data_IF_131042468437
#
_entry.id   IF_131042468437
#
_cell.length_a   1.000
_cell.length_b   1.000
_cell.length_c   1.000
_cell.angle_alpha   90.00
_cell.angle_beta   90.00
_cell.angle_gamma   90.00
#
_symmetry.space_group_name_H-M   'P 1'
#
loop_
_entity.id
_entity.type
_entity.pdbx_description
1 polymer ?
#
# COMPACT_ATOMS: atom_id res chain seq x y z
N UNK A 1 -5.08 -1.48 -8.74
CA UNK A 1 -4.58 -2.64 -9.08
C UNK A 1 -4.78 -3.75 -8.35
N UNK A 2 -4.99 -3.69 -7.82
CA UNK A 2 -6.02 -5.08 -6.81
C UNK A 2 -6.87 -5.78 -7.38
N UNK A 3 -7.69 -4.75 -7.38
CA UNK A 3 -8.93 -4.99 -8.08
C UNK A 3 -8.89 -5.66 -10.31
N UNK A 4 -7.95 -4.80 -10.65
CA UNK A 4 -7.31 -5.06 -11.59
C UNK A 4 -7.06 -6.17 -11.69
N UNK A 5 -5.97 -6.41 -10.94
CA UNK A 5 -5.63 -8.10 -11.15
C UNK A 5 -7.03 -9.18 -10.54
N UNK A 6 -7.90 -9.01 -9.84
CA UNK A 6 -8.85 -9.62 -9.32
C UNK A 6 -9.98 -9.78 -10.42
N UNK A 7 -10.03 -9.07 -11.55
CA UNK A 7 -11.08 -8.90 -12.77
C UNK A 7 -10.28 -9.57 -14.33
N UNK A 8 -9.31 -10.04 -13.72
CA UNK A 8 -8.44 -10.91 -15.04
C UNK A 8 -8.50 -12.29 -15.06
N UNK A 9 -8.45 -12.43 -16.32
CA UNK A 9 -8.51 -13.70 -16.32
C UNK A 9 -7.02 -14.63 -15.57
N UNK A 10 -7.79 -15.48 -15.19
CA UNK A 10 -6.46 -16.18 -14.40
C UNK A 10 -5.46 -16.97 -15.07
N UNK A 11 -5.66 -17.19 -15.80
CA UNK A 11 -4.59 -17.65 -17.20
C UNK A 11 -3.30 -16.68 -17.52
N UNK A 12 -3.92 -15.04 -17.53
CA UNK A 12 -2.61 -13.58 -17.54
C UNK A 12 -1.89 -13.56 -16.35
N UNK A 13 -3.02 -13.88 -15.21
CA UNK A 13 -2.07 -13.47 -14.16
C UNK A 13 -1.43 -14.36 -13.11
N UNK A 14 -2.09 -15.85 -13.55
CA UNK A 14 -1.65 -16.71 -12.43
C UNK A 14 -0.42 -16.74 -12.28
N UNK A 15 0.64 -16.95 -11.23
CA UNK A 15 2.33 -17.34 -11.39
C UNK A 15 2.88 -16.03 -11.78
N UNK A 16 1.88 -14.84 -11.75
CA UNK A 16 2.77 -13.71 -12.56
C UNK A 16 2.88 -12.67 -11.35
N UNK A 17 4.15 -12.21 -11.28
CA UNK A 17 4.82 -10.85 -10.67
C UNK A 17 4.89 -9.79 -11.01
N UNK A 18 4.23 -8.29 -10.66
CA UNK A 18 3.83 -7.16 -10.89
C UNK A 18 4.48 -6.34 -10.16
N UNK A 19 5.04 -5.13 -10.80
CA UNK A 19 5.68 -3.77 -10.05
C UNK A 19 4.26 -2.97 -10.21
N UNK A 20 3.45 -2.93 -9.18
CA UNK A 20 2.68 -1.85 -9.21
C UNK A 20 2.79 -0.53 -9.18
N UNK A 21 2.91 0.57 -10.41
CA UNK A 21 3.11 1.99 -10.28
C UNK A 21 2.87 2.63 -11.26
N UNK A 22 3.32 3.76 -12.12
CA UNK A 22 3.18 4.53 -13.25
C UNK A 22 4.66 5.07 -13.48
N UNK A 23 5.32 4.68 -14.73
CA UNK A 23 6.89 4.61 -14.82
C UNK A 23 7.16 6.01 -14.76
N UNK A 24 6.59 6.96 -14.33
CA UNK A 24 7.09 7.84 -15.23
C UNK A 24 6.81 8.67 -13.55
N UNK A 25 6.74 8.12 -12.25
CA UNK A 25 6.58 8.31 -10.77
C UNK A 25 8.12 8.31 -10.61
N UNK A 26 9.24 7.95 -11.35
CA UNK A 26 10.61 7.50 -10.99
C UNK A 26 11.38 8.89 -10.63
N UNK A 27 11.20 9.32 -9.42
CA UNK A 27 11.72 10.67 -8.61
C UNK A 27 12.88 10.52 -7.85
N UNK A 28 14.25 11.29 -7.99
CA UNK A 28 14.60 11.30 -7.03
C UNK A 28 14.26 12.19 -5.75
N UNK A 29 14.61 11.73 -4.23
CA UNK A 29 13.97 12.47 -3.41
C UNK A 29 14.07 14.40 -3.82
N UNK A 30 15.31 15.03 -4.39
CA UNK A 30 15.67 16.06 -3.81
C UNK A 30 14.35 16.95 -4.94
N UNK A 31 14.35 16.29 -6.43
CA UNK A 31 12.82 16.40 -6.94
C UNK A 31 11.28 16.86 -6.36
N UNK A 32 11.45 16.18 -5.38
CA UNK A 32 10.23 16.06 -4.37
C UNK A 32 9.76 17.50 -3.62
N UNK A 33 11.33 17.91 -3.43
CA UNK A 33 11.63 19.23 -2.22
C UNK A 33 10.99 20.33 -2.79
N UNK A 34 10.80 20.97 -3.96
CA UNK A 34 10.49 21.87 -4.62
C UNK A 34 9.03 21.87 -4.51
N UNK A 35 8.31 20.45 -5.34
CA UNK A 35 6.90 20.20 -5.18
C UNK A 35 6.37 20.30 -3.94
N UNK A 36 6.80 19.39 -2.80
CA UNK A 36 6.15 19.72 -1.36
C UNK A 36 6.30 21.00 -1.00
N UNK A 37 7.76 22.20 -0.81
CA UNK A 37 7.55 23.08 -0.72
C UNK A 37 6.24 24.26 -1.34
N UNK A 38 6.08 24.35 -2.61
CA UNK A 38 4.76 25.27 -3.04
C UNK A 38 3.64 24.53 -2.27
N UNK A 39 3.71 23.52 -2.01
CA UNK A 39 2.03 23.32 -0.84
C UNK A 39 2.37 23.76 0.62
N UNK A 40 3.37 23.61 1.10
CA UNK A 40 3.65 24.24 2.50
C UNK A 40 5.07 24.95 2.47
N UNK A 41 4.71 26.70 1.66
CA UNK A 41 5.76 27.16 2.08
C UNK A 41 6.79 27.61 3.20
N UNK A 42 5.81 27.07 4.45
CA UNK A 42 5.99 27.44 5.55
C UNK A 42 7.49 26.66 6.10
N UNK A 43 7.54 25.68 5.57
CA UNK A 43 8.40 24.27 5.95
C UNK A 43 10.04 24.91 5.93
N UNK A 44 10.81 24.44 6.90
CA UNK A 44 11.80 24.75 6.68
C UNK A 44 12.39 23.48 5.97
N UNK A 45 13.35 23.42 4.96
CA UNK A 45 14.06 22.47 4.13
C UNK A 45 15.55 22.53 4.93
N UNK A 46 15.52 21.29 5.35
CA UNK A 46 16.96 20.87 5.89
C UNK A 46 17.91 20.13 5.18
N UNK A 47 19.29 19.94 4.77
CA UNK A 47 19.85 18.67 4.41
C UNK A 47 20.76 17.75 5.19
N UNK A 48 20.04 17.19 5.67
CA UNK A 48 21.03 16.09 6.05
C UNK A 48 21.92 14.87 5.36
N UNK A 49 22.81 14.94 5.45
CA UNK A 49 24.09 14.16 5.30
C UNK A 49 23.90 12.55 6.13
N UNK A 50 23.10 11.88 4.95
CA UNK A 50 23.43 10.46 5.48
C UNK A 50 23.92 9.30 4.72
N UNK A 51 25.33 8.97 5.10
CA UNK A 51 25.76 8.28 4.57
C UNK A 51 25.40 7.06 5.02
N UNK A 52 23.98 6.46 5.56
CA UNK A 52 24.22 5.28 5.78
C UNK A 52 23.05 4.19 5.18
N UNK A 53 22.27 5.03 4.38
CA UNK A 53 21.84 4.63 3.48
C UNK A 53 21.66 5.03 2.07
N UNK A 54 22.59 4.59 1.23
CA UNK A 54 23.13 4.88 -0.39
C UNK A 54 22.51 3.90 -1.38
N UNK A 55 21.50 3.52 -1.33
CA UNK A 55 20.66 2.71 -1.87
C UNK A 55 19.91 3.59 -3.27
N UNK A 56 20.32 3.38 -4.10
CA UNK A 56 19.11 3.98 -5.16
C UNK A 56 18.72 2.75 -6.18
N UNK A 57 17.02 2.89 -6.50
CA UNK A 57 16.59 2.18 -7.40
C UNK A 57 15.64 2.46 -8.29
N UNK A 58 15.31 2.12 -9.78
CA UNK A 58 14.54 3.21 -9.88
C UNK A 58 13.66 1.51 -10.37
N UNK A 59 12.27 1.33 -10.41
CA UNK A 59 11.02 0.40 -11.39
C UNK A 59 10.71 1.07 -12.59
N UNK A 60 9.97 -0.18 -13.12
CA UNK A 60 9.99 -0.72 -14.19
C UNK A 60 8.37 -1.11 -14.03
N UNK A 61 7.34 -0.59 -14.28
CA UNK A 61 5.84 -0.72 -14.44
C UNK A 61 5.07 -1.44 -15.44
N UNK A 62 5.71 -1.00 -16.66
CA UNK A 62 5.58 -1.33 -18.12
C UNK A 62 4.87 -2.84 -18.24
N UNK A 63 4.89 -4.09 -17.55
CA UNK A 63 4.23 -4.97 -16.98
C UNK A 63 3.53 -5.28 -17.23
N UNK A 64 2.98 -4.47 -16.05
CA UNK A 64 1.60 -4.45 -15.19
C UNK A 64 0.80 -3.49 -16.59
N UNK A 65 0.99 -2.09 -16.72
CA UNK A 65 0.24 -1.40 -17.66
C UNK A 65 0.14 -2.53 -19.00
N UNK A 66 0.95 -3.05 -19.38
CA UNK A 66 0.51 -4.01 -20.92
C UNK A 66 -0.27 -5.02 -20.72
N UNK A 67 0.04 -5.74 -19.61
CA UNK A 67 -0.89 -6.97 -19.51
C UNK A 67 -2.33 -7.17 -19.26
N UNK A 68 -2.09 -6.12 -18.11
CA UNK A 68 -3.67 -5.79 -17.03
C UNK A 68 -3.96 -4.13 -17.44
N UNK A 69 -3.75 -3.48 -18.49
CA UNK A 69 -4.01 -2.38 -18.94
C UNK A 69 -4.31 -1.59 -18.39
N UNK A 70 -3.53 -1.80 -16.97
CA UNK A 70 -3.67 -0.83 -15.34
C UNK A 70 -2.83 0.55 -15.74
N UNK A 71 -3.64 1.70 -15.66
CA UNK A 71 -3.31 3.28 -15.60
C UNK A 71 -3.51 3.29 -14.20
N UNK A 72 -2.83 4.28 -13.74
CA UNK A 72 -2.48 4.78 -12.08
C UNK A 72 -2.91 5.98 -12.42
N UNK A 73 -3.84 6.52 -12.05
CA UNK A 73 -4.46 8.20 -12.08
C UNK A 73 -4.00 8.66 -11.30
N UNK A 74 -3.54 8.64 -10.01
CA UNK A 74 -2.66 9.26 -8.55
C UNK A 74 -1.23 9.61 -9.31
N UNK A 75 -0.68 10.49 -8.93
CA UNK A 75 0.50 11.04 -9.14
C UNK A 75 1.12 11.53 -7.96
N UNK A 76 2.27 11.67 -7.50
CA UNK A 76 2.92 12.66 -6.32
C UNK A 76 2.43 13.85 -5.89
N UNK A 77 2.00 14.62 -7.08
CA UNK A 77 1.32 16.14 -6.51
C UNK A 77 -0.24 15.78 -5.79
N UNK A 78 -0.89 14.83 -6.31
CA UNK A 78 -2.17 14.36 -5.80
C UNK A 78 -2.05 13.81 -4.39
N UNK A 79 -0.81 13.15 -4.28
CA UNK A 79 -0.84 12.99 -2.83
C UNK A 79 -0.14 13.93 -1.68
N UNK A 80 0.39 14.97 -2.22
CA UNK A 80 0.72 15.99 -1.43
C UNK A 80 -0.22 17.18 -1.26
N UNK A 81 -1.44 17.27 -2.00
CA UNK A 81 -2.44 17.88 -1.98
C UNK A 81 -3.42 17.01 -1.31
N UNK A 82 -3.54 15.87 -0.91
CA UNK A 82 -4.25 15.38 -0.09
C UNK A 82 -3.89 15.79 1.08
N UNK A 83 -2.64 15.46 1.42
CA UNK A 83 -1.89 15.91 2.71
C UNK A 83 -2.50 17.23 2.97
N UNK A 84 -2.04 18.13 2.34
CA UNK A 84 -2.21 19.50 2.55
C UNK A 84 -3.99 19.76 2.95
N UNK A 85 -4.92 19.22 2.05
CA UNK A 85 -6.36 19.38 2.36
C UNK A 85 -6.26 18.96 3.90
N UNK A 86 -5.73 17.60 4.53
CA UNK A 86 -6.32 17.19 5.45
C UNK A 86 -5.44 17.84 6.78
N UNK A 87 -4.26 18.14 6.57
CA UNK A 87 -3.64 19.24 7.38
C UNK A 87 -4.49 20.66 7.62
N UNK A 88 -5.21 21.52 6.56
CA UNK A 88 -6.13 22.52 6.80
C UNK A 88 -7.28 22.03 7.03
N UNK A 89 -8.24 21.22 7.10
CA UNK A 89 -9.35 21.08 7.86
C UNK A 89 -9.20 19.90 8.98
N UNK A 90 -7.98 19.86 9.48
CA UNK A 90 -7.51 19.42 11.04
C UNK A 90 -7.37 18.29 11.78
N UNK A 91 -7.77 17.27 10.57
CA UNK A 91 -7.77 15.75 9.98
C UNK A 91 -6.52 15.74 10.96
N UNK A 92 -4.97 16.13 10.50
CA UNK A 92 -4.13 16.05 10.98
C UNK A 92 -3.84 16.79 12.15
N UNK A 93 -4.76 16.87 13.13
CA UNK A 93 -4.57 17.83 14.51
C UNK A 93 -3.40 17.25 15.35
N UNK A 94 -3.25 16.18 15.46
CA UNK A 94 -2.24 15.77 16.08
C UNK A 94 -0.78 14.64 15.18
N UNK A 95 -0.10 15.40 14.77
CA UNK A 95 0.38 14.74 13.87
C UNK A 95 1.86 14.01 14.76
N UNK A 96 1.93 14.17 16.14
CA UNK A 96 2.77 13.36 17.00
C UNK A 96 2.12 12.33 17.61
N UNK A 97 0.91 11.91 17.36
CA UNK A 97 0.15 10.86 18.03
C UNK A 97 1.14 9.59 17.27
N UNK A 98 1.06 8.87 18.23
CA UNK A 98 1.84 7.20 17.89
C UNK A 98 0.73 6.57 17.06
N UNK A 99 -0.25 6.76 16.53
CA UNK A 99 -1.09 6.32 15.41
C UNK A 99 -0.32 6.31 13.81
N UNK A 100 0.45 7.85 14.20
CA UNK A 100 0.93 7.79 12.66
C UNK A 100 2.43 7.16 12.53
N UNK A 101 3.28 6.67 13.91
CA UNK A 101 4.17 5.75 13.42
C UNK A 101 4.15 4.42 13.70
N UNK A 102 4.32 3.92 11.98
CA UNK A 102 4.15 2.57 11.93
C UNK A 102 4.51 1.53 13.05
N UNK A 103 6.25 2.14 13.67
CA UNK A 103 7.07 1.12 14.28
C UNK A 103 6.52 1.15 15.77
N UNK A 104 5.79 2.32 16.16
CA UNK A 104 5.04 2.18 17.37
C UNK A 104 3.68 1.68 17.72
N UNK A 105 3.09 1.75 16.95
CA UNK A 105 1.90 1.12 16.44
C UNK A 105 2.20 -0.16 16.71
N UNK A 106 3.12 -1.14 15.77
CA UNK A 106 3.76 -2.28 15.74
C UNK A 106 4.19 -2.60 17.01
N UNK A 107 5.08 -2.02 17.38
CA UNK A 107 5.50 -2.05 19.17
C UNK A 107 4.45 -2.73 19.92
N UNK A 108 3.16 -2.00 20.35
CA UNK A 108 2.37 -1.87 21.10
C UNK A 108 1.17 -3.30 20.40
N UNK A 109 0.76 -3.40 19.56
CA UNK A 109 0.02 -4.74 18.70
C UNK A 109 0.94 -6.24 19.55
N UNK A 110 2.28 -6.15 19.15
CA UNK A 110 3.57 -7.25 19.29
C UNK A 110 3.26 -7.59 20.87
N UNK A 111 3.09 -6.25 22.14
CA UNK A 111 2.82 -6.13 23.56
C UNK A 111 2.08 -6.84 23.95
N UNK A 112 0.67 -6.89 23.06
CA UNK A 112 -0.87 -7.09 23.38
C UNK A 112 -1.01 -8.32 23.27
N UNK A 113 -1.39 -9.22 24.12
CA UNK A 113 -1.54 -10.67 24.37
C UNK A 113 -2.10 -11.15 23.31
N UNK A 114 -1.78 -11.62 22.24
CA UNK A 114 -3.02 -12.30 21.20
C UNK A 114 -3.60 -13.10 21.76
N UNK A 115 -4.66 -12.14 21.57
CA UNK A 115 -6.51 -12.63 22.09
C UNK A 115 -6.33 -14.33 20.75
N UNK A 116 -6.39 -15.11 20.73
CA UNK A 116 -6.37 -16.63 20.47
C UNK A 116 -8.04 -16.46 20.06
N UNK A 117 -8.54 -16.21 18.62
CA UNK A 117 -10.00 -16.18 19.30
C UNK A 117 -9.68 -17.83 18.54
N UNK A 118 -10.12 -19.06 19.73
CA UNK A 118 -10.78 -19.82 19.17
C UNK A 118 -11.49 -20.32 18.14
N UNK A 119 -10.95 -20.71 17.27
CA UNK A 119 -12.26 -21.21 16.12
C UNK A 119 -12.68 -22.65 16.42
N UNK A 120 -13.70 -21.95 17.34
CA UNK A 120 -14.74 -22.57 18.37
C UNK A 120 -15.66 -23.26 16.70
N UNK A 121 -15.52 -24.43 16.27
CA UNK A 121 -16.06 -24.86 15.04
C UNK A 121 -16.31 -24.82 14.14
N UNK A 122 -15.40 -25.47 13.07
CA UNK A 122 -15.47 -25.53 11.71
C UNK A 122 -17.04 -26.76 11.86
N UNK A 123 -17.95 -26.33 10.64
CA UNK A 123 -18.80 -26.65 10.47
C UNK A 123 -18.48 -27.76 9.42
N UNK A 124 -19.01 -28.67 10.36
CA UNK A 124 -18.71 -30.62 9.51
C UNK A 124 -19.45 -30.34 8.27
N UNK A 125 -19.00 -30.24 7.29
CA UNK A 125 -19.62 -31.09 5.95
C UNK A 125 -19.91 -32.26 6.05
N UNK A 126 -20.85 -32.61 6.14
CA UNK A 126 -21.40 -34.21 6.22
C UNK A 126 -21.00 -34.50 4.51
N UNK A 127 -19.79 -35.52 4.29
CA UNK A 127 -20.15 -36.05 3.24
C UNK A 127 -21.17 -36.85 3.40
N UNK A 128 -22.19 -36.45 2.34
CA UNK A 128 -23.47 -37.07 1.44
C UNK A 128 -22.77 -38.23 0.96
N UNK A 129 -23.20 -39.60 1.84
CA UNK A 129 -22.73 -40.95 0.90
C UNK A 129 -24.06 -41.12 0.75
N UNK A 130 -24.39 -41.06 -0.25
CA UNK A 130 -25.64 -41.56 -1.32
C UNK A 130 -25.65 -43.21 -1.51
N UNK A 131 -26.50 -43.29 -0.81
CA UNK A 131 -26.89 -44.63 -0.65
C UNK A 131 -27.55 -45.80 -2.27
N UNK A 132 -26.34 -45.73 -3.26
CA UNK A 132 -27.11 -46.58 -4.27
C UNK A 132 -27.38 -47.60 -3.68
N UNK A 133 -28.43 -48.01 -3.32
CA UNK A 133 -28.98 -49.35 -3.18
C UNK A 133 -30.77 -49.10 -3.92
N UNK A 134 -30.64 -50.25 -5.18
CA UNK A 134 -31.99 -51.00 -5.56
C UNK A 134 -32.68 -50.79 -6.45
N UNK A 135 -32.91 -51.72 -7.23
CA UNK A 135 -33.75 -52.19 -8.47
C UNK A 135 -33.30 -51.67 -9.95
#
# INVERSE_FOLDING_TARGET
AIMTVLNEDACIVNKQIFNVGNSHLNFMIRDLVPLIHSYFPQSVIEKVENNKDTRSYRVNFRKFERICNFKAECDVEHGVREIENAHKSAELANMDSPQYYNMEVMKKVISEPIITYSLATTPRWSNGQGDHNGL
#
